data_IF_540122655851
#
_entry.id   IF_540122655851
#
_cell.length_a   1.000
_cell.length_b   1.000
_cell.length_c   1.000
_cell.angle_alpha   90.00
_cell.angle_beta   90.00
_cell.angle_gamma   90.00
#
_symmetry.space_group_name_H-M   'P 1'
#
loop_
_entity.id
_entity.type
_entity.pdbx_description
1 polymer ?
#
# COMPACT_ATOMS: atom_id res chain seq x y z
N UNK A 1 -18.34 -10.01 -7.94
CA UNK A 1 -16.39 -10.19 -7.85
C UNK A 1 -16.05 -8.91 -7.76
N UNK A 2 -16.05 -7.73 -8.90
CA UNK A 2 -15.45 -6.75 -9.06
C UNK A 2 -16.01 -5.48 -7.73
N UNK A 3 -16.82 -5.59 -7.29
CA UNK A 3 -17.01 -4.97 -5.82
C UNK A 3 -16.27 -5.42 -4.62
N UNK A 4 -16.26 -6.65 -4.43
CA UNK A 4 -15.84 -7.52 -3.60
C UNK A 4 -14.01 -7.15 -3.54
N UNK A 5 -13.90 -7.06 -5.15
CA UNK A 5 -12.49 -7.06 -5.27
C UNK A 5 -12.04 -5.72 -4.89
N UNK A 6 -12.78 -4.75 -5.08
CA UNK A 6 -12.65 -3.22 -4.86
C UNK A 6 -12.20 -3.07 -3.36
N UNK A 7 -13.59 -3.77 -2.78
CA UNK A 7 -13.47 -3.15 -1.15
C UNK A 7 -12.54 -4.02 -0.35
N UNK A 8 -12.05 -5.59 -0.70
CA UNK A 8 -11.03 -6.23 -0.26
C UNK A 8 -9.69 -5.70 -0.35
N UNK A 9 -9.65 -5.21 -1.48
CA UNK A 9 -8.02 -4.24 -1.87
C UNK A 9 -7.97 -3.17 -0.84
N UNK A 10 -9.17 -2.32 -0.37
CA UNK A 10 -9.09 -1.44 0.46
C UNK A 10 -8.50 -1.44 1.67
N UNK A 11 -9.30 -3.04 2.13
CA UNK A 11 -8.64 -3.49 3.75
C UNK A 11 -7.60 -3.82 3.29
N UNK A 12 -6.88 -4.85 2.44
CA UNK A 12 -5.93 -5.18 2.66
C UNK A 12 -5.08 -4.30 2.53
N UNK A 13 -5.01 -2.74 1.78
CA UNK A 13 -3.95 -1.97 1.62
C UNK A 13 -3.98 -1.06 3.22
N UNK A 14 -5.12 -1.25 3.78
CA UNK A 14 -5.16 -0.39 5.00
C UNK A 14 -4.01 -0.87 6.37
N UNK A 15 -4.42 -2.55 6.05
CA UNK A 15 -3.74 -3.50 7.05
C UNK A 15 -1.94 -3.43 6.76
N UNK A 16 -2.07 -3.42 5.19
CA UNK A 16 -0.42 -3.39 4.82
C UNK A 16 0.15 -2.16 5.27
N UNK A 17 -0.58 -0.96 5.10
CA UNK A 17 -0.15 0.35 5.76
C UNK A 17 0.23 0.50 7.08
N UNK A 18 -0.38 0.12 7.71
CA UNK A 18 -0.52 0.11 9.40
C UNK A 18 0.47 -1.10 9.50
N UNK A 19 0.69 -2.01 9.58
CA UNK A 19 2.00 -3.32 9.75
C UNK A 19 3.42 -2.34 8.90
N UNK A 20 3.15 -1.18 8.03
CA UNK A 20 4.08 -0.36 7.33
C UNK A 20 4.49 0.45 8.28
N UNK A 21 3.84 0.79 8.76
CA UNK A 21 4.20 2.48 10.03
C UNK A 21 4.30 1.78 11.21
N UNK A 22 3.83 0.80 11.60
CA UNK A 22 4.13 -0.24 12.89
C UNK A 22 5.92 -1.26 12.78
N UNK A 23 5.96 -1.52 11.74
CA UNK A 23 7.66 -1.59 11.39
C UNK A 23 8.80 -0.38 10.94
N UNK A 24 8.09 0.63 10.91
CA UNK A 24 9.03 1.76 11.00
C UNK A 24 8.83 2.16 12.26
N UNK A 25 8.09 2.16 13.01
CA UNK A 25 7.77 2.69 14.41
C UNK A 25 8.85 2.21 14.81
N UNK A 26 8.86 0.67 14.67
CA UNK A 26 10.05 -0.54 15.70
C UNK A 26 11.04 -0.64 15.20
N UNK A 27 11.80 0.46 14.20
CA UNK A 27 13.16 0.62 13.86
C UNK A 27 13.50 2.03 14.05
N UNK A 28 12.66 2.86 14.61
CA UNK A 28 13.33 4.06 14.73
C UNK A 28 13.34 3.86 16.63
N UNK A 29 12.00 3.27 16.92
CA UNK A 29 12.30 3.54 18.75
C UNK A 29 13.47 2.51 19.38
N UNK A 30 13.31 0.87 18.15
CA UNK A 30 14.32 0.38 19.14
C UNK A 30 15.55 -0.12 17.87
N UNK A 31 16.60 0.56 16.77
CA UNK A 31 17.60 0.46 16.49
C UNK A 31 18.06 -1.26 16.35
N UNK A 32 18.56 -1.30 17.96
CA UNK A 32 19.26 -2.41 18.06
C UNK A 32 18.72 -3.79 18.58
N UNK A 33 17.22 -3.38 18.52
CA UNK A 33 16.35 -4.52 18.86
C UNK A 33 15.49 -4.87 17.55
N UNK A 34 15.46 -4.13 16.76
CA UNK A 34 14.40 -4.17 15.65
C UNK A 34 15.12 -5.64 14.80
N UNK A 35 16.18 -5.36 14.27
CA UNK A 35 16.91 -6.48 13.53
C UNK A 35 16.70 -7.51 14.06
N UNK A 36 16.52 -8.26 15.22
CA UNK A 36 16.47 -9.53 15.70
C UNK A 36 14.52 -9.90 15.92
N UNK A 37 13.77 -8.58 15.91
CA UNK A 37 12.53 -8.73 16.51
C UNK A 37 11.91 -8.88 14.77
N UNK A 38 12.13 -8.03 13.77
CA UNK A 38 11.53 -8.09 12.88
C UNK A 38 12.67 -8.70 11.78
N UNK A 39 12.49 -10.20 11.60
CA UNK A 39 12.91 -11.02 10.85
C UNK A 39 12.31 -11.39 9.27
N UNK A 40 12.81 -11.59 8.48
CA UNK A 40 12.25 -12.08 7.00
C UNK A 40 11.09 -13.17 7.40
N UNK A 41 11.33 -13.51 8.40
CA UNK A 41 10.11 -14.80 8.74
C UNK A 41 8.75 -13.97 9.11
N UNK A 42 9.07 -12.97 10.02
CA UNK A 42 7.76 -12.33 10.58
C UNK A 42 7.27 -11.31 9.24
N UNK A 43 7.75 -10.82 8.37
CA UNK A 43 7.33 -10.00 7.28
C UNK A 43 6.89 -11.40 6.11
N UNK A 44 7.43 -12.11 6.09
CA UNK A 44 6.40 -13.60 5.33
C UNK A 44 5.11 -14.26 5.80
N UNK A 45 5.64 -14.04 7.32
CA UNK A 45 4.07 -14.43 8.28
C UNK A 45 2.88 -13.07 8.02
N UNK A 46 3.24 -11.56 8.16
CA UNK A 46 2.25 -10.88 7.65
C UNK A 46 2.09 -10.48 6.71
N UNK A 47 2.69 -10.51 5.45
CA UNK A 47 1.96 -10.92 4.22
C UNK A 47 0.99 -11.72 3.63
N UNK A 48 1.37 -13.27 4.28
CA UNK A 48 0.58 -14.07 4.53
C UNK A 48 -0.70 -14.01 4.85
N UNK A 49 -0.58 -13.51 6.04
CA UNK A 49 -2.05 -13.13 7.07
C UNK A 49 -2.88 -12.13 6.08
N UNK A 50 -2.24 -10.85 5.31
CA UNK A 50 -2.84 -9.93 4.29
C UNK A 50 -3.64 -10.86 3.29
N UNK A 51 -2.82 -11.82 2.92
CA UNK A 51 -3.46 -12.52 1.47
C UNK A 51 -4.53 -13.34 1.83
N UNK A 52 -4.48 -13.89 3.43
CA UNK A 52 -5.37 -14.88 3.98
C UNK A 52 -6.45 -14.45 4.11
N UNK A 53 -6.21 -12.64 4.84
CA UNK A 53 -7.22 -11.95 5.08
C UNK A 53 -8.08 -11.68 3.68
N UNK A 54 -7.26 -11.14 2.60
CA UNK A 54 -8.01 -10.83 1.44
C UNK A 54 -8.89 -12.19 0.92
N UNK A 55 -8.66 -12.83 0.93
CA UNK A 55 -9.04 -14.21 0.14
C UNK A 55 -10.40 -14.49 0.98
N UNK A 56 -10.30 -14.48 2.40
CA UNK A 56 -11.45 -14.79 3.12
C UNK A 56 -12.60 -13.48 2.96
N UNK A 57 -11.82 -12.60 2.90
CA UNK A 57 -12.84 -11.38 2.79
C UNK A 57 -13.50 -11.41 1.39
N UNK A 58 -12.95 -11.48 0.35
CA UNK A 58 -13.27 -12.00 -1.16
C UNK A 58 -14.87 -12.98 -0.67
N UNK A 59 -14.21 -14.27 -0.41
CA UNK A 59 -15.37 -15.67 0.17
C UNK A 59 -16.54 -14.60 0.77
N UNK A 60 -16.35 -14.12 1.69
CA UNK A 60 -17.57 -14.02 2.51
C UNK A 60 -18.36 -12.91 1.78
N UNK A 61 -17.68 -11.57 1.46
CA UNK A 61 -18.58 -10.98 0.33
C UNK A 61 -19.16 -11.21 -0.75
N UNK A 62 -18.43 -12.33 -1.54
CA UNK A 62 -19.23 -12.84 -2.74
C UNK A 62 -20.41 -13.71 -1.94
N UNK A 63 -20.33 -14.25 -0.97
CA UNK A 63 -21.67 -15.24 -0.23
C UNK A 63 -22.90 -14.47 -0.09
N UNK A 64 -23.95 -14.90 0.22
CA UNK A 64 -24.92 -14.00 0.66
C UNK A 64 -25.49 -13.33 1.64
N UNK A 65 -24.28 -14.01 2.93
CA UNK A 65 -24.29 -13.23 4.09
C UNK A 65 -23.78 -11.72 3.93
N UNK A 66 -23.19 -11.12 3.07
CA UNK A 66 -22.97 -9.82 2.82
C UNK A 66 -23.64 -9.45 1.64
N UNK A 67 -23.90 -10.14 0.69
CA UNK A 67 -24.19 -9.81 -0.47
C UNK A 67 -24.03 -8.40 -1.01
N UNK A 68 -22.70 -8.33 -1.90
CA UNK A 68 -22.21 -6.98 -2.74
C UNK A 68 -22.94 -6.75 -3.47
N UNK A 69 -24.21 -5.72 -3.97
CA UNK A 69 -24.59 -5.57 -5.18
C UNK A 69 -24.31 -4.19 -6.20
N UNK A 70 -23.96 -4.46 -6.84
CA UNK A 70 -23.99 -3.16 -8.50
C UNK A 70 -25.12 -2.35 -8.51
N UNK A 71 -24.97 -0.99 -8.21
CA UNK A 71 -26.15 -0.09 -8.48
C UNK A 71 -25.53 0.30 -9.79
N UNK A 72 -26.45 -0.02 -11.12
CA UNK A 72 -26.00 0.97 -12.31
C UNK A 72 -26.45 2.18 -12.50
N UNK A 73 -27.43 2.78 -11.98
CA UNK A 73 -27.82 4.43 -12.27
C UNK A 73 -26.63 5.02 -11.14
N UNK A 74 -26.02 4.50 -10.23
CA UNK A 74 -24.75 5.76 -9.83
C UNK A 74 -23.31 4.48 -10.06
N UNK A 75 -23.15 3.51 -10.94
CA UNK A 75 -21.80 3.07 -11.19
C UNK A 75 -21.25 2.88 -9.82
N UNK A 76 -21.70 2.15 -8.45
CA UNK A 76 -21.01 2.14 -7.37
C UNK A 76 -21.59 0.66 -6.74
N UNK A 77 -21.18 0.19 -5.83
CA UNK A 77 -21.11 -1.36 -5.17
C UNK A 77 -21.92 -0.59 -3.66
N UNK A 78 -22.24 -1.43 -3.47
CA UNK A 78 -23.12 -0.86 -2.19
C UNK A 78 -23.40 -2.29 -1.20
N UNK A 79 -23.35 -2.81 0.11
CA UNK A 79 -23.96 -3.88 0.67
C UNK A 79 -24.74 -3.97 0.53
N UNK A 80 -26.05 -4.93 0.35
CA UNK A 80 -26.99 -5.42 0.78
C UNK A 80 -27.88 -5.26 2.18
N UNK A 81 -28.96 -5.47 2.49
CA UNK A 81 -29.10 -5.53 4.52
C UNK A 81 -29.19 -7.19 4.48
N UNK A 82 -27.78 -7.44 4.39
CA UNK A 82 -27.11 -8.53 4.87
C UNK A 82 -26.45 -8.93 6.23
N UNK A 83 -26.86 -10.32 6.93
CA UNK A 83 -26.26 -10.67 8.67
C UNK A 83 -25.08 -9.68 9.12
N UNK A 84 -24.25 -10.08 8.20
CA UNK A 84 -22.84 -9.43 8.65
C UNK A 84 -22.33 -7.95 7.91
N UNK A 85 -23.71 -7.58 7.69
CA UNK A 85 -23.73 -5.54 7.45
C UNK A 85 -22.90 -4.73 8.57
N UNK A 86 -23.39 -5.29 10.32
CA UNK A 86 -22.74 -4.62 11.18
C UNK A 86 -21.46 -5.02 10.86
N UNK A 87 -20.86 -6.33 11.09
CA UNK A 87 -19.18 -6.66 11.10
C UNK A 87 -19.02 -5.67 10.06
N UNK A 88 -19.45 -5.71 8.74
CA UNK A 88 -18.30 -5.28 7.88
C UNK A 88 -18.28 -3.78 7.54
N UNK A 89 -19.32 -2.97 8.63
CA UNK A 89 -19.73 -1.33 8.70
C UNK A 89 -18.56 -0.85 9.77
N UNK A 90 -18.54 -1.85 11.23
CA UNK A 90 -17.47 -2.11 12.32
C UNK A 90 -16.26 -1.95 11.40
N UNK A 91 -15.85 -3.17 10.87
CA UNK A 91 -14.63 -3.04 10.09
C UNK A 91 -14.24 -2.01 9.48
N UNK A 92 -15.14 -1.14 8.59
CA UNK A 92 -14.97 0.17 7.80
C UNK A 92 -14.66 0.92 8.88
N UNK A 93 -15.39 1.19 10.04
CA UNK A 93 -15.05 2.17 10.73
C UNK A 93 -13.53 1.77 11.08
N UNK A 94 -13.20 0.56 12.24
CA UNK A 94 -11.88 0.59 12.45
C UNK A 94 -10.95 1.38 11.32
N UNK A 95 -11.56 0.54 10.26
CA UNK A 95 -9.67 1.21 9.54
C UNK A 95 -10.29 2.44 9.03
N UNK A 96 -10.92 2.88 9.12
CA UNK A 96 -10.65 4.53 8.96
C UNK A 96 -9.99 5.23 10.32
N UNK A 97 -10.51 4.67 11.55
CA UNK A 97 -9.88 4.83 12.74
C UNK A 97 -8.33 4.69 12.51
N UNK A 98 -8.09 3.14 12.22
CA UNK A 98 -6.51 3.23 12.15
C UNK A 98 -6.00 3.85 10.78
N UNK A 99 -6.37 4.49 9.64
CA UNK A 99 -5.89 5.14 8.83
C UNK A 99 -5.43 6.12 9.67
N UNK A 100 -6.58 7.39 10.06
CA UNK A 100 -6.50 8.02 10.35
C UNK A 100 -5.82 8.39 12.08
N UNK A 101 -6.05 8.08 13.24
CA UNK A 101 -5.89 8.03 14.45
C UNK A 101 -4.21 7.02 14.61
N UNK A 102 -4.60 6.04 14.31
CA UNK A 102 -2.77 5.26 14.44
C UNK A 102 -1.89 5.78 13.84
N UNK A 103 -1.88 5.85 12.47
CA UNK A 103 -0.87 6.13 11.41
C UNK A 103 -0.52 7.91 11.98
N UNK A 104 -0.99 8.74 12.29
CA UNK A 104 -0.59 10.39 12.55
C UNK A 104 0.20 9.85 14.18
N UNK A 105 -0.73 9.49 14.92
CA UNK A 105 -0.08 9.11 15.94
C UNK A 105 1.23 8.57 16.04
N UNK A 106 1.51 7.39 15.64
CA UNK A 106 2.68 6.91 15.15
C UNK A 106 3.71 7.67 14.58
N UNK A 107 3.65 8.49 13.06
CA UNK A 107 4.27 9.52 12.28
C UNK A 107 4.47 10.42 13.54
N UNK A 108 3.93 11.46 14.79
CA UNK A 108 4.50 12.16 15.38
C UNK A 108 5.13 11.56 16.86
N UNK A 109 4.89 10.02 16.91
CA UNK A 109 5.93 9.51 18.04
C UNK A 109 7.18 9.28 16.96
N UNK A 110 7.68 8.62 15.91
CA UNK A 110 8.67 8.35 15.44
C UNK A 110 9.22 10.47 14.87
N UNK A 111 8.64 11.05 14.55
CA UNK A 111 8.82 12.44 14.76
C UNK A 111 9.92 12.83 16.05
N UNK A 112 9.12 13.03 16.96
CA UNK A 112 9.31 13.28 18.36
C UNK A 112 10.65 12.50 18.48
N UNK A 113 10.43 10.91 18.62
CA UNK A 113 11.88 10.35 18.91
C UNK A 113 12.92 10.56 18.16
N UNK A 114 12.69 11.14 17.02
CA UNK A 114 14.00 11.30 16.13
C UNK A 114 14.66 13.07 16.48
N UNK A 115 13.48 13.48 16.60
CA UNK A 115 14.07 15.17 17.11
C UNK A 115 14.71 15.16 18.81
N UNK A 116 14.44 14.45 19.78
CA UNK A 116 14.89 14.04 21.17
C UNK A 116 16.50 13.53 20.65
N UNK A 117 16.42 12.46 19.89
CA UNK A 117 17.98 12.11 20.04
C UNK A 117 18.89 12.97 18.96
N UNK A 118 18.20 13.99 18.93
CA UNK A 118 19.15 14.98 18.12
C UNK A 118 19.50 14.43 16.43
N UNK A 119 18.80 13.23 15.84
CA UNK A 119 19.06 12.86 14.71
C UNK A 119 18.92 13.35 13.33
N UNK A 120 17.86 14.37 13.50
CA UNK A 120 17.30 15.50 12.78
C UNK A 120 18.04 16.51 13.09
N UNK A 121 19.61 16.49 12.17
CA UNK A 121 20.22 17.65 12.17
C UNK A 121 20.34 18.58 10.94
N UNK A 122 18.77 18.07 10.05
CA UNK A 122 18.17 18.86 8.42
C UNK A 122 19.65 19.26 7.46
N UNK A 123 20.35 19.33 8.00
CA UNK A 123 21.99 19.02 6.98
C UNK A 123 22.13 18.42 5.84
N UNK A 124 21.64 17.20 5.71
CA UNK A 124 21.75 16.32 4.13
C UNK A 124 20.34 16.41 3.64
N UNK A 125 20.38 16.36 2.33
CA UNK A 125 18.94 16.35 1.55
C UNK A 125 18.74 14.84 1.50
N UNK A 126 18.79 14.21 1.97
CA UNK A 126 18.15 12.59 2.07
C UNK A 126 17.45 12.57 3.29
N UNK A 127 17.60 13.24 4.57
CA UNK A 127 17.10 13.22 5.79
C UNK A 127 16.05 13.92 5.58
N UNK A 128 16.03 15.04 5.01
CA UNK A 128 14.79 16.55 4.85
C UNK A 128 13.70 15.58 3.90
N UNK A 129 13.93 14.54 2.85
CA UNK A 129 13.27 14.69 1.52
C UNK A 129 12.14 12.91 2.69
N UNK A 130 13.40 12.52 3.35
CA UNK A 130 12.61 11.43 4.41
C UNK A 130 11.39 12.25 5.30
N UNK A 131 11.46 12.69 5.90
CA UNK A 131 11.05 13.84 6.82
C UNK A 131 9.91 14.31 6.27
N UNK A 132 10.11 15.04 5.28
CA UNK A 132 8.70 16.19 4.65
C UNK A 132 8.06 14.72 4.18
N UNK A 133 8.67 13.36 3.59
CA UNK A 133 7.52 12.63 2.40
C UNK A 133 6.91 11.84 3.49
N UNK A 134 6.99 11.56 5.33
CA UNK A 134 6.28 11.39 6.33
C UNK A 134 5.02 12.21 6.56
N UNK A 135 5.98 13.73 6.58
CA UNK A 135 5.00 14.47 7.33
C UNK A 135 3.87 14.76 6.07
N UNK A 136 4.27 14.80 5.12
CA UNK A 136 3.36 14.82 4.20
C UNK A 136 2.05 14.08 3.65
N UNK A 137 2.94 12.55 3.79
CA UNK A 137 1.52 11.57 3.94
C UNK A 137 0.87 11.48 5.13
N UNK A 138 1.27 11.81 6.21
CA UNK A 138 0.45 12.02 7.73
C UNK A 138 -0.54 13.19 7.82
N UNK A 139 -0.34 14.03 7.09
CA UNK A 139 -0.98 15.31 6.93
C UNK A 139 -1.92 14.89 6.04
N UNK A 140 -1.96 14.26 4.36
CA UNK A 140 -2.92 13.88 3.89
C UNK A 140 -3.70 12.58 4.45
N UNK A 141 -3.16 11.85 5.48
CA UNK A 141 -4.15 10.88 5.96
C UNK A 141 -5.11 11.20 6.94
N UNK A 142 -4.57 12.32 7.68
CA UNK A 142 -5.48 13.17 8.39
C UNK A 142 -6.41 14.02 8.18
N UNK A 143 -6.33 14.19 6.71
CA UNK A 143 -6.98 15.53 6.02
C UNK A 143 -8.04 14.34 5.36
N UNK A 144 -8.23 13.44 4.58
CA UNK A 144 -8.95 12.12 4.31
C UNK A 144 -9.80 11.51 5.59
N UNK A 145 -9.17 11.11 6.76
CA UNK A 145 -9.75 10.83 7.93
C UNK A 145 -10.76 11.98 8.15
N UNK A 146 -10.66 13.18 8.72
CA UNK A 146 -11.56 14.68 8.79
C UNK A 146 -12.80 14.25 7.42
N UNK A 147 -12.11 13.95 6.22
CA UNK A 147 -13.50 13.85 5.27
C UNK A 147 -14.08 12.74 5.44
N UNK A 148 -13.36 11.51 5.66
CA UNK A 148 -14.67 10.52 5.68
C UNK A 148 -15.39 10.05 7.05
N UNK A 149 -14.92 10.67 8.05
CA UNK A 149 -15.55 10.49 10.11
C UNK A 149 -16.39 11.90 10.09
N UNK A 150 -16.07 13.34 9.56
CA UNK A 150 -17.22 14.33 9.32
C UNK A 150 -17.36 15.29 8.29
N UNK A 151 -17.21 14.53 6.99
CA UNK A 151 -17.63 14.87 5.75
C UNK A 151 -19.16 15.10 5.67
N UNK A 152 -19.63 16.44 4.81
CA UNK A 152 -20.54 16.96 4.53
C UNK A 152 -21.70 16.17 4.68
N UNK A 153 -22.41 15.40 5.75
CA UNK A 153 -23.38 14.04 5.40
C UNK A 153 -24.82 14.86 5.17
N UNK A 154 -25.35 16.32 5.41
CA UNK A 154 -26.29 16.80 5.46
C UNK A 154 -26.64 18.02 4.14
N UNK A 155 -25.66 17.96 2.97
CA UNK A 155 -25.99 19.12 2.58
C UNK A 155 -25.92 18.75 0.81
N UNK A 156 -26.11 17.78 0.39
CA UNK A 156 -25.37 16.91 -1.04
C UNK A 156 -26.16 16.18 -1.23
N UNK A 157 -26.65 15.85 -2.50
CA UNK A 157 -27.40 14.60 -3.07
C UNK A 157 -26.58 13.65 -3.15
N UNK A 158 -27.07 12.49 -2.89
CA UNK A 158 -26.65 11.76 -2.33
C UNK A 158 -25.63 10.77 -3.21
N UNK A 159 -25.85 11.05 -4.38
CA UNK A 159 -24.97 10.79 -5.78
C UNK A 159 -24.04 11.16 -5.97
N UNK A 160 -23.85 12.83 -5.59
CA UNK A 160 -22.80 13.75 -5.21
C UNK A 160 -21.51 13.06 -4.06
N UNK A 161 -22.41 12.73 -2.86
CA UNK A 161 -21.61 11.77 -2.18
C UNK A 161 -21.06 10.98 -2.45
N UNK A 162 -21.69 9.84 -2.71
CA UNK A 162 -21.04 8.76 -2.90
C UNK A 162 -20.15 8.51 -4.03
N UNK A 163 -19.73 9.77 -4.88
CA UNK A 163 -19.49 9.93 -5.96
C UNK A 163 -17.75 10.54 -5.74
N UNK A 164 -17.69 11.47 -4.64
CA UNK A 164 -16.59 12.13 -4.21
C UNK A 164 -16.13 10.87 -2.94
N UNK A 165 -17.19 9.96 -2.85
CA UNK A 165 -16.09 9.29 -1.38
C UNK A 165 -15.58 7.93 -2.48
N UNK A 166 -16.10 7.21 -3.66
CA UNK A 166 -15.26 6.90 -4.65
C UNK A 166 -13.64 7.28 -4.85
N UNK A 167 -14.03 8.44 -5.68
CA UNK A 167 -12.63 9.62 -5.85
C UNK A 167 -12.21 9.63 -5.03
N UNK A 168 -12.39 10.07 -3.78
CA UNK A 168 -11.45 9.96 -2.29
C UNK A 168 -10.81 9.21 -1.96
N UNK A 169 -10.86 7.62 -2.15
CA UNK A 169 -10.54 6.29 -2.12
C UNK A 169 -9.43 6.05 -3.19
N UNK A 170 -9.49 6.59 -4.13
CA UNK A 170 -8.94 6.86 -5.30
C UNK A 170 -7.13 8.05 -4.92
N UNK A 171 -7.85 9.04 -4.68
CA UNK A 171 -6.90 9.83 -4.30
C UNK A 171 -6.05 9.45 -3.22
N UNK A 172 -6.66 9.18 -2.33
CA UNK A 172 -6.21 8.24 -1.16
C UNK A 172 -4.97 7.55 -1.38
N UNK A 173 -5.26 6.48 -2.35
CA UNK A 173 -3.97 5.23 -2.63
C UNK A 173 -2.99 6.18 -3.51
N UNK A 174 -3.19 6.94 -4.38
CA UNK A 174 -2.19 7.89 -5.27
C UNK A 174 -1.18 8.37 -3.96
N UNK A 175 -1.79 9.67 -3.21
CA UNK A 175 -1.31 10.08 -2.23
C UNK A 175 -0.14 9.01 -1.65
N UNK A 176 -0.64 7.90 -0.91
CA UNK A 176 -0.25 7.10 0.10
C UNK A 176 1.24 6.20 -1.47
N UNK A 177 0.66 6.00 -2.32
CA UNK A 177 1.90 5.42 -3.05
C UNK A 177 2.85 6.64 -3.67
N UNK A 178 2.29 7.69 -4.18
CA UNK A 178 2.98 8.90 -5.50
C UNK A 178 4.63 9.46 -4.58
N UNK A 179 4.41 9.51 -3.09
CA UNK A 179 5.28 10.08 -2.40
C UNK A 179 6.72 9.10 -2.26
N UNK A 180 5.97 7.32 -2.05
CA UNK A 180 7.45 6.24 -1.69
C UNK A 180 8.03 6.63 -3.62
N UNK A 181 7.42 6.48 -4.49
CA UNK A 181 7.37 6.57 -5.94
C UNK A 181 8.69 8.05 -6.58
N UNK A 182 8.22 8.84 -5.64
CA UNK A 182 9.02 9.96 -6.28
C UNK A 182 10.26 10.42 -5.26
N UNK A 183 10.13 10.16 -4.10
CA UNK A 183 11.27 10.09 -3.17
C UNK A 183 12.40 9.20 -3.05
N UNK A 184 12.23 7.71 -3.05
CA UNK A 184 12.55 6.66 -3.35
C UNK A 184 13.56 6.39 -4.52
N UNK A 185 14.53 6.97 -4.16
CA UNK A 185 15.81 7.02 -5.42
C UNK A 185 15.75 5.67 -6.06
N UNK A 186 16.12 4.67 -5.11
CA UNK A 186 16.11 2.88 -5.23
C UNK A 186 15.14 2.58 -6.20
N UNK A 187 13.57 3.37 -6.15
CA UNK A 187 12.11 2.77 -6.95
C UNK A 187 12.91 3.49 -8.22
N UNK A 188 13.27 4.97 -8.33
CA UNK A 188 13.17 5.24 -9.39
C UNK A 188 14.35 5.29 -10.30
N UNK A 189 15.11 4.52 -9.96
CA UNK A 189 16.44 4.07 -10.83
C UNK A 189 16.04 2.52 -11.35
N UNK A 190 15.15 2.35 -10.31
CA UNK A 190 14.69 0.84 -11.13
C UNK A 190 13.11 0.74 -12.37
N UNK A 191 12.39 1.57 -11.72
CA UNK A 191 11.42 1.73 -12.93
C UNK A 191 12.03 3.29 -14.32
N UNK A 192 13.76 3.29 -13.87
CA UNK A 192 13.81 3.81 -14.99
C UNK A 192 14.50 2.71 -15.79
N UNK A 193 15.51 1.85 -15.11
CA UNK A 193 16.00 0.58 -15.99
C UNK A 193 15.31 -0.24 -16.58
N UNK A 194 13.63 -0.45 -16.15
CA UNK A 194 12.51 -1.42 -16.43
C UNK A 194 12.29 -0.11 -17.97
N UNK A 195 11.53 1.04 -17.61
CA UNK A 195 11.86 2.01 -19.03
C UNK A 195 12.58 1.93 -20.51
N UNK A 196 13.85 1.99 -19.71
CA UNK A 196 15.10 1.73 -20.73
C UNK A 196 15.03 0.75 -21.41
N UNK A 197 15.00 -0.48 -20.64
CA UNK A 197 15.47 -1.96 -21.24
C UNK A 197 14.07 -2.08 -22.57
N UNK A 198 12.67 -1.34 -21.69
CA UNK A 198 11.90 -2.09 -22.76
C UNK A 198 12.75 -1.37 -24.39
N UNK A 199 12.96 -0.04 -24.65
CA UNK A 199 13.62 0.66 -25.54
C UNK A 199 14.76 -0.26 -26.09
N UNK A 200 15.05 -0.86 -25.42
CA UNK A 200 16.83 -1.62 -26.28
C UNK A 200 16.40 -2.93 -26.72
N UNK A 201 15.26 -3.77 -26.96
CA UNK A 201 14.95 -4.76 -27.78
C UNK A 201 14.80 -4.14 -29.17
N UNK A 202 16.08 -4.19 -29.45
CA UNK A 202 16.17 -4.47 -30.61
C UNK A 202 16.10 -6.00 -31.10
N UNK A 203 15.26 -6.49 -32.00
CA UNK A 203 14.65 -7.91 -32.31
C UNK A 203 16.63 -8.48 -32.63
N UNK A 204 16.73 -9.76 -31.78
CA UNK A 204 17.92 -10.58 -32.10
C UNK A 204 17.89 -10.83 -33.18
N UNK A 205 18.10 -10.40 -34.11
CA UNK A 205 18.43 -11.21 -35.55
C UNK A 205 19.38 -12.45 -35.10
N UNK A 206 18.89 -13.42 -34.72
CA UNK A 206 19.53 -14.67 -34.55
C UNK A 206 20.70 -15.12 -35.82
N UNK A 207 21.55 -14.22 -35.46
CA UNK A 207 22.54 -14.83 -36.72
C UNK A 207 22.94 -16.35 -36.13
N UNK A 208 22.75 -17.22 -37.35
CA UNK A 208 22.83 -18.45 -37.16
C UNK A 208 24.19 -19.20 -37.43
N UNK A 209 25.17 -18.89 -36.16
CA UNK A 209 26.67 -18.81 -36.31
C UNK A 209 26.63 -20.12 -36.26
N UNK A 210 26.71 -20.88 -37.49
CA UNK A 210 27.30 -22.86 -37.87
C UNK A 210 28.51 -23.24 -36.94
N UNK A 211 28.20 -24.20 -36.17
CA UNK A 211 29.57 -24.67 -35.45
C UNK A 211 30.10 -25.32 -36.16
N UNK A 212 31.43 -24.75 -36.03
CA UNK A 212 32.81 -25.40 -36.93
C UNK A 212 33.40 -26.14 -35.95
N UNK A 213 32.95 -27.81 -36.07
CA UNK A 213 33.38 -28.80 -35.53
C UNK A 213 35.15 -28.68 -35.63
N UNK A 214 35.98 -28.71 -34.36
CA UNK A 214 36.94 -29.60 -34.44
C UNK A 214 37.01 -30.62 -33.93
N UNK A 215 38.21 -31.89 -34.14
CA UNK A 215 38.27 -32.90 -33.77
C UNK A 215 38.93 -33.47 -31.92
N UNK A 216 38.36 -33.79 -31.19
CA UNK A 216 38.89 -34.40 -30.37
C UNK A 216 40.36 -35.21 -30.14
N UNK A 217 41.64 -34.93 -29.85
CA UNK A 217 42.88 -35.53 -29.89
C UNK A 217 42.62 -36.25 -28.82
N UNK A 218 42.65 -37.57 -28.48
CA UNK A 218 43.10 -38.66 -27.83
C UNK A 218 44.30 -37.86 -26.81
N UNK A 219 44.70 -38.42 -25.76
CA UNK A 219 45.70 -38.05 -24.83
C UNK A 219 45.78 -39.93 -24.28
N UNK A 220 46.48 -40.62 -24.68
CA UNK A 220 46.85 -41.43 -24.04
C UNK A 220 47.94 -41.50 -22.69
N UNK A 221 47.88 -42.69 -22.19
CA UNK A 221 48.27 -42.92 -20.57
C UNK A 221 48.90 -44.74 -20.71
#
# INVERSE_FOLDING_TARGET
ITGSNYQGSFFAFVIANLCLTVHRLFYTLLPLRSQFILTTTVERICIASIILFYIAYIAITLSPLASVQFCAAHFFFYFGRAPLYPAISLLNQLSNYAIGIVNVTAYTIMFATLFIKGTLTFRRNGEIRMTVQAALVSACELAFFLYWEYGPSAALPEFWRRTLDGYSMLIYYDVLILPYMIFNKTVKTEMKNLFRKQNSTTPIVVSLDRPKNEPRQRQSI
#
